data_IF_831448815561
#
_entry.id   IF_831448815561
#
_cell.length_a   1.000
_cell.length_b   1.000
_cell.length_c   1.000
_cell.angle_alpha   90.00
_cell.angle_beta   90.00
_cell.angle_gamma   90.00
#
_symmetry.space_group_name_H-M   'P 1'
#
loop_
_entity.id
_entity.type
_entity.pdbx_description
1 polymer ?
#
# COMPACT_ATOMS: atom_id res chain seq x y z
N UNK A 1 29.45 -3.81 -32.93
CA UNK A 1 29.34 -4.90 -31.81
C UNK A 1 28.48 -4.40 -30.51
N UNK A 2 28.43 -3.32 -30.56
CA UNK A 2 27.49 -2.52 -29.18
C UNK A 2 26.34 -2.52 -29.37
N UNK A 3 25.70 -2.50 -29.87
CA UNK A 3 23.94 -2.27 -30.01
C UNK A 3 23.09 -3.99 -29.95
N UNK A 4 23.97 -5.25 -30.40
CA UNK A 4 23.46 -6.84 -29.86
C UNK A 4 23.58 -6.74 -28.58
N UNK A 5 24.32 -6.47 -27.66
CA UNK A 5 24.90 -6.62 -26.25
C UNK A 5 23.18 -5.67 -25.52
N UNK A 6 23.03 -4.50 -26.01
CA UNK A 6 22.37 -3.83 -25.43
C UNK A 6 20.51 -4.24 -25.65
N UNK A 7 20.12 -4.92 -26.38
CA UNK A 7 18.37 -5.67 -26.95
C UNK A 7 19.41 -7.41 -25.99
N UNK A 8 20.15 -7.64 -25.68
CA UNK A 8 20.16 -8.80 -24.91
C UNK A 8 19.89 -8.67 -23.66
N UNK A 9 20.14 -7.97 -23.19
CA UNK A 9 20.23 -6.95 -21.51
C UNK A 9 18.66 -6.68 -21.25
N UNK A 10 17.92 -5.63 -22.53
CA UNK A 10 16.79 -5.62 -22.19
C UNK A 10 15.64 -6.77 -22.28
N UNK A 11 15.99 -7.67 -23.22
CA UNK A 11 15.33 -8.98 -22.80
C UNK A 11 14.99 -9.74 -22.21
N UNK A 12 16.49 -9.83 -21.38
CA UNK A 12 16.65 -10.54 -19.94
C UNK A 12 15.68 -10.01 -18.89
N UNK A 13 16.07 -8.70 -18.46
CA UNK A 13 14.93 -8.10 -17.74
C UNK A 13 13.66 -7.50 -17.93
N UNK A 14 12.80 -7.72 -19.34
CA UNK A 14 11.78 -8.13 -19.13
C UNK A 14 10.91 -9.50 -19.16
N UNK A 15 11.63 -10.61 -19.36
CA UNK A 15 11.78 -12.06 -18.65
C UNK A 15 11.91 -12.26 -17.24
N UNK A 16 12.71 -11.72 -16.63
CA UNK A 16 12.94 -12.04 -15.33
C UNK A 16 12.01 -11.74 -14.65
N UNK A 17 11.39 -9.62 -15.15
CA UNK A 17 10.37 -9.40 -14.53
C UNK A 17 9.12 -9.97 -14.61
N UNK A 18 9.01 -11.17 -15.70
CA UNK A 18 7.02 -11.82 -15.68
C UNK A 18 7.46 -13.13 -14.42
N UNK A 19 8.35 -13.94 -14.13
CA UNK A 19 8.76 -14.87 -13.43
C UNK A 19 8.78 -14.44 -11.75
N UNK A 20 8.97 -12.82 -11.71
CA UNK A 20 9.07 -12.78 -10.29
C UNK A 20 7.99 -11.96 -10.26
N UNK A 21 7.37 -11.58 -10.96
CA UNK A 21 5.42 -10.96 -10.57
C UNK A 21 4.25 -11.31 -11.67
N UNK A 22 4.11 -12.24 -11.58
CA UNK A 22 2.92 -12.68 -12.28
C UNK A 22 1.57 -12.27 -12.26
N UNK A 23 1.45 -11.49 -11.32
CA UNK A 23 0.55 -10.64 -10.99
C UNK A 23 0.23 -9.49 -11.54
N UNK A 24 1.70 -8.72 -12.17
CA UNK A 24 1.72 -7.66 -12.67
C UNK A 24 1.47 -6.38 -11.35
N UNK A 25 2.36 -6.69 -9.99
CA UNK A 25 1.96 -6.03 -8.91
C UNK A 25 2.80 -5.30 -8.95
N UNK A 26 4.03 -4.82 -9.83
CA UNK A 26 4.90 -3.80 -9.94
C UNK A 26 5.05 -3.07 -10.86
N UNK A 27 5.53 -1.77 -11.16
CA UNK A 27 5.88 -0.85 -12.13
C UNK A 27 7.48 -1.25 -12.04
N UNK A 28 8.05 -1.26 -11.18
CA UNK A 28 9.47 -1.56 -11.32
C UNK A 28 10.14 -1.99 -10.28
N UNK A 29 11.14 -2.85 -10.35
CA UNK A 29 11.29 -3.78 -9.18
C UNK A 29 12.93 -3.50 -9.12
N UNK A 30 13.47 -3.05 -7.95
CA UNK A 30 14.71 -3.07 -7.65
C UNK A 30 15.13 -4.16 -7.88
N UNK A 31 16.73 -5.05 -7.30
CA UNK A 31 17.69 -5.76 -7.07
C UNK A 31 17.11 -6.39 -5.48
N UNK A 32 16.48 -7.31 -5.29
CA UNK A 32 16.14 -7.83 -3.98
C UNK A 32 17.67 -7.63 -3.05
N UNK A 33 17.33 -7.00 -1.55
CA UNK A 33 18.42 -7.42 -0.74
C UNK A 33 18.57 -8.34 -0.22
N UNK A 34 19.93 -8.86 -0.83
CA UNK A 34 20.34 -10.29 0.17
C UNK A 34 20.47 -10.04 1.67
N UNK A 35 20.14 -8.97 2.40
CA UNK A 35 20.87 -8.91 3.70
C UNK A 35 19.20 -8.74 4.57
N UNK A 36 19.60 -8.67 5.67
CA UNK A 36 19.01 -8.56 7.15
C UNK A 36 17.60 -7.56 6.97
N UNK A 37 17.34 -7.00 6.09
CA UNK A 37 16.20 -5.63 5.90
C UNK A 37 15.16 -6.06 5.27
N UNK A 38 13.94 -5.41 5.89
CA UNK A 38 12.78 -5.76 5.31
C UNK A 38 12.12 -5.17 4.07
N UNK A 39 12.27 -6.22 3.42
CA UNK A 39 11.44 -5.27 1.80
C UNK A 39 10.29 -5.30 2.08
N UNK A 40 10.17 -4.29 1.34
CA UNK A 40 8.81 -3.40 1.14
C UNK A 40 8.36 -2.66 0.05
N UNK A 41 7.21 -2.70 -0.51
CA UNK A 41 6.52 -2.08 -1.54
C UNK A 41 6.28 -0.63 -1.42
N UNK A 42 6.28 0.11 -2.25
CA UNK A 42 6.19 1.35 -2.52
C UNK A 42 5.06 1.84 -3.72
N UNK A 43 3.86 2.27 -3.24
CA UNK A 43 2.76 2.66 -4.57
C UNK A 43 3.30 3.58 -4.96
N UNK A 44 3.11 3.60 -6.44
CA UNK A 44 3.94 4.84 -7.23
C UNK A 44 4.11 5.88 -7.58
N UNK A 45 2.47 6.47 -6.67
CA UNK A 45 2.69 7.49 -6.54
C UNK A 45 3.33 8.30 -5.07
N UNK A 46 4.42 7.47 -4.62
CA UNK A 46 5.10 8.19 -3.42
C UNK A 46 6.78 8.28 -4.16
N UNK A 47 6.95 9.42 -3.38
CA UNK A 47 8.67 9.61 -4.30
C UNK A 47 9.50 8.77 -3.46
N UNK A 48 10.38 8.48 -4.23
CA UNK A 48 11.86 7.60 -4.18
C UNK A 48 12.78 8.17 -4.98
N UNK A 49 13.58 8.64 -4.38
CA UNK A 49 14.74 9.06 -4.90
C UNK A 49 15.15 8.19 -5.74
N UNK A 50 15.86 8.07 -7.23
CA UNK A 50 16.13 7.65 -7.95
C UNK A 50 15.35 6.46 -8.65
N UNK A 51 13.67 6.37 -8.36
CA UNK A 51 13.07 5.57 -9.25
C UNK A 51 11.95 6.50 -9.61
N UNK A 52 11.40 5.39 -10.92
CA UNK A 52 10.32 6.96 -11.23
C UNK A 52 8.84 6.97 -10.30
N UNK A 53 8.36 8.36 -10.33
CA UNK A 53 7.12 8.50 -9.87
C UNK A 53 6.15 8.25 -10.67
N UNK A 54 5.80 7.42 -11.61
CA UNK A 54 4.38 7.62 -12.64
C UNK A 54 3.39 7.93 -12.46
N UNK A 55 2.68 7.86 -10.65
CA UNK A 55 1.20 7.39 -10.53
C UNK A 55 0.30 6.53 -11.40
N UNK A 56 1.08 5.65 -12.35
CA UNK A 56 0.61 4.82 -13.00
C UNK A 56 0.72 5.56 -14.68
N UNK A 57 0.97 6.67 -14.71
CA UNK A 57 0.14 7.38 -15.53
C UNK A 57 2.10 7.56 -16.62
N UNK A 58 1.32 7.51 -18.25
CA UNK A 58 2.88 7.49 -19.15
C UNK A 58 3.06 9.32 -19.13
N UNK A 59 1.73 10.60 -18.92
CA UNK A 59 2.39 11.35 -18.56
C UNK A 59 3.61 12.20 -17.84
N UNK A 60 3.86 11.09 -16.76
CA UNK A 60 4.82 10.92 -15.79
C UNK A 60 5.84 10.18 -15.95
N UNK A 61 6.22 9.48 -17.25
CA UNK A 61 7.33 8.34 -17.29
C UNK A 61 8.54 8.99 -17.29
N UNK A 62 8.86 9.96 -16.76
CA UNK A 62 10.18 10.33 -17.47
C UNK A 62 10.22 11.30 -15.81
N UNK A 63 9.34 11.49 -14.49
CA UNK A 63 9.32 12.27 -13.41
C UNK A 63 10.24 11.20 -12.45
N UNK A 64 11.35 11.64 -12.33
CA UNK A 64 12.27 11.46 -11.58
C UNK A 64 12.50 12.22 -10.12
N UNK A 65 11.86 11.70 -9.02
CA UNK A 65 12.01 12.94 -8.02
C UNK A 65 13.42 13.32 -7.48
N UNK A 66 13.27 14.34 -7.15
CA UNK A 66 15.17 14.69 -6.47
C UNK A 66 15.41 14.29 -5.36
N UNK A 67 14.41 13.78 -4.51
CA UNK A 67 14.49 13.80 -3.32
C UNK A 67 13.51 12.43 -2.59
N UNK A 68 13.80 12.06 -1.81
CA UNK A 68 12.92 11.04 -0.88
C UNK A 68 11.32 11.80 -0.39
N UNK A 69 10.32 11.25 -0.53
CA UNK A 69 8.99 11.20 0.57
C UNK A 69 9.40 11.02 1.45
N UNK A 70 8.64 12.09 2.69
CA UNK A 70 9.31 11.95 4.08
C UNK A 70 9.43 10.42 4.83
N UNK A 71 8.16 10.02 4.58
CA UNK A 71 7.82 8.42 5.18
C UNK A 71 8.92 7.46 4.42
N UNK A 72 9.63 7.98 3.21
CA UNK A 72 10.56 7.07 2.77
C UNK A 72 11.81 6.66 3.30
N UNK A 73 12.31 8.45 3.31
CA UNK A 73 13.30 8.95 4.24
C UNK A 73 13.74 8.04 5.83
N UNK A 74 12.28 8.10 6.27
CA UNK A 74 12.29 7.65 7.77
C UNK A 74 12.53 5.51 7.24
N UNK A 75 12.03 5.03 6.47
CA UNK A 75 12.08 3.80 6.06
C UNK A 75 13.49 3.34 5.98
N UNK A 76 14.27 4.16 5.04
CA UNK A 76 15.95 3.86 4.76
C UNK A 76 16.74 4.10 6.02
N UNK A 77 16.08 5.12 7.17
CA UNK A 77 16.77 5.21 7.87
C UNK A 77 16.40 4.07 9.05
N UNK A 78 15.57 2.85 9.01
CA UNK A 78 15.48 2.45 9.36
C UNK A 78 15.80 1.10 8.81
N UNK A 79 15.13 -0.66 9.42
CA UNK A 79 15.25 -2.08 9.15
C UNK A 79 14.45 -2.24 7.87
N UNK A 80 14.68 -1.34 6.83
CA UNK A 80 13.39 -1.42 5.69
C UNK A 80 14.43 -1.19 4.48
N UNK A 81 14.13 -2.19 3.16
CA UNK A 81 14.75 -1.77 1.73
C UNK A 81 13.55 -1.55 0.89
N UNK A 82 13.49 -0.77 0.49
CA UNK A 82 12.60 -0.60 -0.79
C UNK A 82 12.67 -1.26 -2.49
N UNK A 83 12.03 -2.60 -2.18
CA UNK A 83 11.99 -3.52 -3.63
C UNK A 83 11.38 -3.07 -4.57
N UNK A 84 10.81 -2.18 -4.51
CA UNK A 84 10.03 -1.48 -5.96
C UNK A 84 8.72 -0.97 -5.43
N UNK A 85 8.44 0.15 -7.12
CA UNK A 85 7.44 0.34 -6.66
C UNK A 85 6.43 0.07 -7.24
N UNK A 86 5.12 -0.24 -6.64
CA UNK A 86 3.79 -0.83 -6.52
C UNK A 86 2.94 -0.58 -7.70
N UNK A 87 2.15 -0.70 -8.63
CA UNK A 87 1.33 -0.41 -9.47
C UNK A 87 0.24 -0.27 -8.77
N UNK A 88 -0.58 0.48 -9.45
CA UNK A 88 -2.30 1.51 -8.93
C UNK A 88 -3.03 1.48 -10.01
N UNK A 89 -4.09 1.92 -9.71
CA UNK A 89 -5.70 2.44 -10.25
C UNK A 89 -4.68 3.71 -10.97
N UNK A 90 -4.40 3.90 -12.45
CA UNK A 90 -4.15 5.29 -12.41
C UNK A 90 -4.41 6.80 -12.09
N UNK A 91 -3.74 7.45 -11.52
CA UNK A 91 -3.93 8.82 -11.03
C UNK A 91 -4.65 8.29 -9.31
N UNK A 92 -4.62 7.13 -8.88
CA UNK A 92 -5.06 6.78 -7.84
C UNK A 92 -6.75 6.61 -8.28
N UNK A 93 -7.07 6.25 -9.27
CA UNK A 93 -8.43 6.53 -9.43
C UNK A 93 -9.62 7.94 -9.62
N UNK A 94 -8.28 9.17 -9.48
CA UNK A 94 -8.80 10.39 -10.20
C UNK A 94 -9.12 10.64 -11.21
N UNK A 95 -8.46 10.08 -12.09
CA UNK A 95 -8.65 10.57 -13.66
C UNK A 95 -10.11 10.33 -14.07
N UNK A 96 -11.15 9.47 -14.22
CA UNK A 96 -12.28 8.95 -14.61
C UNK A 96 -13.19 8.45 -13.79
N UNK A 97 -14.43 8.95 -13.63
CA UNK A 97 -15.53 7.96 -13.36
C UNK A 97 -15.70 6.54 -13.63
N UNK A 98 -15.23 6.30 -14.99
CA UNK A 98 -14.76 5.46 -15.74
C UNK A 98 -13.48 4.57 -15.13
N UNK A 99 -12.86 4.40 -14.47
CA UNK A 99 -11.72 3.90 -13.72
C UNK A 99 -11.56 2.60 -13.63
N UNK A 100 -10.70 1.75 -14.33
CA UNK A 100 -10.57 0.78 -14.26
C UNK A 100 -9.80 0.75 -13.06
N UNK A 101 -10.19 -0.24 -12.16
CA UNK A 101 -9.29 -0.26 -10.18
C UNK A 101 -8.49 -1.66 -10.84
N UNK A 102 -7.07 -1.39 -10.69
CA UNK A 102 -5.73 -1.60 -10.77
C UNK A 102 -5.12 -1.59 -12.52
N UNK A 103 -5.61 -0.98 -12.90
CA UNK A 103 -4.81 -0.64 -13.89
C UNK A 103 -4.51 0.69 -14.64
N UNK A 104 -3.37 0.93 -14.83
CA UNK A 104 -2.80 1.86 -15.23
C UNK A 104 -1.94 1.81 -16.97
N UNK A 105 -1.74 3.30 -17.31
CA UNK A 105 -1.35 3.24 -18.65
C UNK A 105 0.11 3.27 -18.81
N UNK A 106 0.67 2.90 -17.80
CA UNK A 106 2.36 2.81 -17.48
C UNK A 106 2.58 1.13 -17.37
N UNK A 107 1.71 0.89 -15.93
CA UNK A 107 2.20 -0.50 -15.39
C UNK A 107 1.17 -1.59 -16.08
N UNK A 108 0.34 -1.27 -17.21
CA UNK A 108 -1.30 -2.51 -17.16
C UNK A 108 -2.09 -2.54 -16.42
N UNK A 109 -2.46 -4.01 -15.96
CA UNK A 109 -3.39 -4.32 -15.09
C UNK A 109 -3.31 -5.49 -14.12
N UNK A 110 -2.84 -4.86 -12.75
CA UNK A 110 -2.55 -5.94 -12.21
C UNK A 110 -3.81 -6.69 -11.73
N UNK A 111 -3.42 -8.26 -11.29
CA UNK A 111 -4.48 -9.11 -11.45
C UNK A 111 -4.71 -9.59 -9.62
N UNK A 112 -5.59 -9.78 -9.32
CA UNK A 112 -5.91 -10.65 -8.03
C UNK A 112 -5.36 -12.04 -7.69
N UNK A 113 -5.07 -12.22 -7.16
CA UNK A 113 -4.08 -13.51 -7.07
C UNK A 113 -4.96 -14.62 -6.33
N UNK A 114 -5.87 -14.18 -5.82
CA UNK A 114 -6.98 -15.20 -5.69
C UNK A 114 -8.28 -16.00 -6.84
N UNK A 115 -8.00 -14.90 -8.26
CA UNK A 115 -9.00 -15.58 -9.65
C UNK A 115 -8.19 -13.85 -10.41
N UNK A 116 -8.02 -14.85 -11.56
CA UNK A 116 -7.70 -14.29 -13.09
C UNK A 116 -9.46 -12.85 -13.05
N UNK A 117 -10.39 -13.33 -12.73
CA UNK A 117 -11.36 -13.01 -13.08
C UNK A 117 -11.89 -11.77 -11.68
N UNK A 118 -11.16 -11.95 -10.59
CA UNK A 118 -11.27 -11.30 -9.44
C UNK A 118 -10.87 -9.74 -9.41
N UNK A 119 -11.98 -8.95 -9.95
CA UNK A 119 -10.38 -7.24 -9.46
C UNK A 119 -9.88 -7.10 -8.21
N UNK A 120 -8.76 -6.51 -8.62
CA UNK A 120 -7.80 -6.16 -6.89
C UNK A 120 -8.55 -5.64 -6.46
N UNK A 121 -9.08 -4.38 -6.62
CA UNK A 121 -9.50 -3.02 -6.30
C UNK A 121 -8.72 -2.33 -6.29
N UNK A 122 -9.09 -0.71 -5.69
CA UNK A 122 -7.94 0.19 -6.17
C UNK A 122 -8.00 1.08 -4.92
N UNK A 123 -7.25 2.06 -4.88
CA UNK A 123 -6.03 2.50 -6.20
C UNK A 123 -4.69 2.06 -5.90
N UNK A 124 -4.87 0.99 -4.18
CA UNK A 124 -3.18 0.53 -4.16
C UNK A 124 -3.21 -1.27 -4.09
N UNK A 125 -3.61 -0.85 -5.70
CA UNK A 125 -3.88 -2.69 -6.02
C UNK A 125 -2.78 -3.07 -5.99
N UNK A 126 -1.44 -2.92 -6.39
CA UNK A 126 -0.13 -3.67 -6.73
C UNK A 126 0.29 -3.91 -5.23
N UNK A 127 0.32 -2.78 -4.21
CA UNK A 127 0.80 -3.05 -3.09
C UNK A 127 0.02 -3.94 -2.09
N UNK A 128 -0.99 -4.34 -2.68
CA UNK A 128 -1.98 -4.92 -1.63
C UNK A 128 -1.84 -6.48 -2.71
N UNK A 129 -1.62 -6.36 -3.88
CA UNK A 129 -1.20 -7.83 -4.80
C UNK A 129 -0.15 -8.54 -4.28
N UNK A 130 1.21 -7.66 -3.95
CA UNK A 130 2.46 -7.80 -3.62
C UNK A 130 2.84 -8.39 -2.31
N UNK A 131 1.72 -8.16 -1.05
CA UNK A 131 1.25 -8.80 -0.25
C UNK A 131 0.87 -10.25 -0.33
N UNK A 132 -0.49 -10.31 -0.92
CA UNK A 132 -1.45 -11.19 -0.67
C UNK A 132 -0.39 -12.99 -1.69
N UNK A 133 0.10 -11.98 -2.70
CA UNK A 133 0.91 -13.39 -3.32
C UNK A 133 1.61 -13.19 -2.48
N UNK A 134 2.27 -13.34 -1.74
CA UNK A 134 3.63 -13.75 -1.20
C UNK A 134 4.99 -13.31 -1.23
N UNK A 135 4.93 -12.38 -2.46
CA UNK A 135 5.74 -11.58 -2.93
C UNK A 135 6.69 -10.91 -1.98
N UNK A 136 5.72 -10.28 -0.83
CA UNK A 136 6.17 -9.31 0.37
C UNK A 136 6.07 -9.52 1.31
N UNK A 137 5.87 -9.11 2.36
CA UNK A 137 5.14 -9.40 3.89
C UNK A 137 4.42 -7.89 3.93
N UNK A 138 5.26 -6.83 3.44
CA UNK A 138 4.69 -5.51 3.85
C UNK A 138 4.58 -4.70 2.79
N UNK A 139 4.11 -3.94 2.37
CA UNK A 139 3.96 -2.74 1.47
C UNK A 139 3.33 -1.36 1.59
N UNK A 140 3.50 0.14 0.97
CA UNK A 140 3.21 1.16 1.41
C UNK A 140 2.01 1.26 0.23
N UNK A 141 0.81 1.61 0.83
CA UNK A 141 -0.19 2.61 0.06
C UNK A 141 -0.84 3.81 0.47
N UNK A 142 -1.37 4.43 -0.32
CA UNK A 142 -2.50 5.73 -0.22
C UNK A 142 -4.06 5.57 -0.47
N UNK A 143 -4.61 6.40 0.54
CA UNK A 143 -5.52 6.26 0.54
C UNK A 143 -6.26 7.95 0.61
N UNK A 144 -7.33 8.15 -0.30
CA UNK A 144 -8.08 9.08 0.08
C UNK A 144 -9.44 8.68 0.50
N UNK A 145 -10.05 8.15 -0.09
CA UNK A 145 -11.40 6.93 0.13
C UNK A 145 -11.43 5.74 -0.18
N UNK A 146 -11.17 4.60 0.59
CA UNK A 146 -11.27 3.31 -0.12
C UNK A 146 -10.00 2.71 -0.54
N UNK A 147 -8.60 3.33 -1.05
CA UNK A 147 -7.82 2.95 -1.88
C UNK A 147 -6.84 2.38 -1.25
N UNK A 148 -6.83 1.67 0.68
CA UNK A 148 -6.18 0.92 1.03
C UNK A 148 -7.30 -0.30 1.43
N UNK A 149 -8.24 0.59 1.84
CA UNK A 149 -8.94 -0.66 2.42
C UNK A 149 -9.70 -1.56 1.56
N UNK A 150 -10.19 -1.06 0.51
CA UNK A 150 -10.58 -1.65 -0.48
C UNK A 150 -9.72 -2.74 -1.02
N UNK A 151 -8.48 -2.47 -1.38
CA UNK A 151 -7.89 -3.38 -2.18
C UNK A 151 -7.18 -4.34 -0.69
N UNK A 152 -7.46 -3.73 0.22
CA UNK A 152 -6.94 -5.01 1.31
C UNK A 152 -7.53 -5.55 1.15
N UNK A 153 -8.89 -5.55 1.84
CA UNK A 153 -10.33 -6.30 2.05
C UNK A 153 -10.13 -7.35 0.59
N UNK A 154 -10.18 -7.21 -0.40
CA UNK A 154 -10.52 -7.96 -1.48
C UNK A 154 -9.32 -9.12 -1.50
N UNK A 155 -8.29 -8.82 -1.31
CA UNK A 155 -6.70 -9.44 -1.36
C UNK A 155 -6.81 -10.36 -0.29
N UNK A 156 -7.29 -10.32 0.86
CA UNK A 156 -7.27 -10.73 2.07
C UNK A 156 -6.55 -10.60 2.98
N UNK A 157 -5.89 -9.05 3.03
CA UNK A 157 -4.48 -8.57 3.61
C UNK A 157 -5.31 -7.64 4.97
N UNK A 158 -4.58 -7.06 5.55
CA UNK A 158 -4.06 -6.15 6.92
C UNK A 158 -3.76 -4.60 6.02
N UNK A 159 -5.10 -3.40 5.76
CA UNK A 159 -4.72 -2.45 5.69
C UNK A 159 -5.03 -1.66 6.67
N UNK A 160 -3.86 -0.09 7.01
CA UNK A 160 -4.36 0.19 7.70
C UNK A 160 -4.50 1.90 7.49
N UNK A 161 -4.67 3.06 6.75
CA UNK A 161 -5.56 3.94 7.25
C UNK A 161 -5.55 4.48 8.03
N UNK A 162 -4.10 5.13 8.74
CA UNK A 162 -4.06 6.32 9.65
C UNK A 162 -5.26 7.38 9.40
N UNK A 163 -5.16 7.95 10.66
CA UNK A 163 -5.65 9.39 10.64
C UNK A 163 -4.92 10.41 9.59
N UNK A 164 -5.76 11.18 9.53
CA UNK A 164 -5.05 12.24 8.64
C UNK A 164 -3.97 12.99 9.40
N UNK A 165 -2.67 13.42 8.93
CA UNK A 165 -1.51 14.18 9.86
C UNK A 165 -0.65 13.37 10.91
N UNK A 166 -1.22 11.83 10.66
CA UNK A 166 -0.22 10.81 11.47
C UNK A 166 1.16 10.37 10.57
N UNK A 167 0.54 10.27 9.32
CA UNK A 167 1.89 10.33 8.16
C UNK A 167 1.88 11.30 7.49
N UNK A 168 3.08 11.53 7.32
CA UNK A 168 3.43 13.23 6.44
C UNK A 168 2.85 12.84 4.94
N UNK A 169 2.31 13.73 4.22
CA UNK A 169 1.57 13.64 2.74
C UNK A 169 2.84 14.05 1.90
N UNK A 170 4.38 14.57 2.05
CA UNK A 170 5.25 15.39 1.56
C UNK A 170 5.74 14.31 1.01
N UNK A 171 6.28 14.82 -0.88
CA UNK A 171 6.18 13.85 -2.10
C UNK A 171 5.84 12.42 -2.22
N UNK A 172 4.22 12.70 -2.01
CA UNK A 172 3.13 11.97 -2.52
C UNK A 172 2.23 12.78 -3.42
N UNK A 173 2.01 12.38 -4.70
CA UNK A 173 0.95 12.81 -5.39
C UNK A 173 -0.35 13.07 -4.62
N UNK A 174 -0.68 14.31 -4.74
CA UNK A 174 -2.05 14.19 -4.10
C UNK A 174 -3.41 14.38 -4.88
N UNK A 175 -4.31 14.05 -3.81
CA UNK A 175 -5.65 14.31 -4.30
C UNK A 175 -6.46 15.11 -3.62
N UNK A 176 -6.55 14.93 -2.10
CA UNK A 176 -7.28 16.33 -1.09
C UNK A 176 -6.51 16.30 0.21
N UNK A 177 -6.08 17.40 -0.05
CA UNK A 177 -5.66 18.16 1.32
C UNK A 177 -6.29 17.53 2.56
N UNK A 178 -7.55 17.34 2.75
CA UNK A 178 -8.22 16.95 3.92
C UNK A 178 -8.56 15.48 4.17
N UNK A 179 -8.04 14.60 3.09
CA UNK A 179 -8.80 13.43 3.34
C UNK A 179 -7.54 11.84 2.89
N UNK A 180 -6.11 12.79 1.89
CA UNK A 180 -5.20 12.03 1.86
C UNK A 180 -4.30 11.25 3.16
N UNK A 181 -3.58 10.35 2.95
CA UNK A 181 -3.29 9.63 3.81
C UNK A 181 -2.22 8.71 3.01
N UNK A 182 -1.23 8.20 3.70
CA UNK A 182 -0.32 7.28 3.53
C UNK A 182 -0.36 5.95 4.82
N UNK A 183 -0.24 5.04 3.90
CA UNK A 183 -0.76 3.48 5.38
C UNK A 183 0.05 2.05 4.80
N UNK A 184 0.21 1.29 6.10
CA UNK A 184 1.01 0.15 5.56
C UNK A 184 0.00 -0.83 4.73
N UNK A 185 -0.02 -1.77 4.74
CA UNK A 185 -0.27 -2.92 3.96
C UNK A 185 0.23 -4.18 4.02
N UNK A 186 -0.47 -4.82 4.52
CA UNK A 186 0.67 -6.15 5.30
C UNK A 186 -0.01 -7.50 5.60
N UNK A 187 0.91 -8.66 5.92
CA UNK A 187 0.20 -10.26 6.16
C UNK A 187 -0.82 -10.08 7.89
N UNK A 188 0.06 -8.82 8.25
CA UNK A 188 -0.53 -9.55 9.65
C UNK A 188 -0.44 -7.79 10.19
N UNK A 189 -1.39 -7.85 11.55
CA UNK A 189 -1.99 -6.27 12.05
C UNK A 189 -0.26 -6.28 12.65
N UNK A 190 0.74 -6.79 12.88
CA UNK A 190 1.79 -6.78 14.01
C UNK A 190 2.86 -5.98 13.22
N UNK A 191 3.34 -6.50 11.73
CA UNK A 191 3.68 -5.80 10.67
C UNK A 191 3.15 -4.47 10.28
N UNK A 192 2.08 -4.73 9.98
CA UNK A 192 1.14 -3.17 9.83
C UNK A 192 1.64 -2.41 10.83
N UNK A 193 1.44 -2.40 11.98
CA UNK A 193 1.39 -1.31 13.19
C UNK A 193 2.63 -1.25 13.67
N UNK A 194 3.80 -1.78 13.20
CA UNK A 194 5.78 -1.64 13.34
C UNK A 194 6.29 -0.73 11.82
N UNK A 195 5.37 -1.21 10.87
CA UNK A 195 5.61 -0.25 9.97
C UNK A 195 5.14 1.38 10.33
N UNK A 196 3.91 1.23 10.33
CA UNK A 196 3.52 2.39 10.78
C UNK A 196 3.91 3.23 11.91
N UNK A 197 4.26 2.75 13.30
CA UNK A 197 5.65 3.15 13.81
C UNK A 197 6.38 4.06 13.02
N UNK A 198 7.42 3.23 12.48
CA UNK A 198 8.65 4.20 11.51
C UNK A 198 7.96 4.89 10.73
N UNK A 199 7.14 5.16 9.85
CA UNK A 199 6.38 6.10 9.12
C UNK A 199 5.70 7.24 9.53
N UNK A 200 5.05 6.99 11.30
CA UNK A 200 4.06 8.18 11.80
C UNK A 200 5.34 9.43 12.04
N UNK A 201 4.90 10.65 12.36
CA UNK A 201 5.74 11.76 12.82
C UNK A 201 5.68 12.96 12.03
N UNK A 202 6.05 14.03 12.76
CA UNK A 202 5.90 15.34 12.43
C UNK A 202 6.88 15.99 11.31
N UNK A 203 6.57 16.04 10.26
CA UNK A 203 6.89 17.13 9.13
C UNK A 203 6.42 18.48 8.75
N UNK A 204 7.74 18.85 8.80
CA UNK A 204 7.67 20.71 8.96
C UNK A 204 7.01 20.93 7.33
N UNK A 205 7.09 20.17 6.16
CA UNK A 205 6.54 20.59 4.92
C UNK A 205 5.26 19.82 4.99
N UNK A 206 4.47 19.35 5.76
CA UNK A 206 3.29 18.55 6.11
C UNK A 206 2.77 19.13 7.15
N UNK A 207 1.74 20.41 7.00
CA UNK A 207 1.49 21.12 8.46
C UNK A 207 0.37 20.37 9.40
N UNK A 208 -0.36 19.40 8.26
CA UNK A 208 -1.37 18.93 8.91
C UNK A 208 -1.18 17.56 9.87
N UNK A 209 0.76 17.36 9.72
CA UNK A 209 1.81 16.57 11.10
C UNK A 209 1.94 17.29 12.16
N UNK A 210 1.83 18.42 12.10
CA UNK A 210 2.40 19.13 13.56
C UNK A 210 1.12 19.36 14.68
N UNK A 211 -0.09 18.55 14.16
CA UNK A 211 -1.50 18.61 15.00
C UNK A 211 -0.96 17.41 15.61
N UNK A 212 -0.18 16.70 15.59
CA UNK A 212 -0.07 15.26 16.40
C UNK A 212 0.39 15.31 18.02
N UNK A 213 -0.85 15.29 18.96
CA UNK A 213 -0.76 15.19 20.07
C UNK A 213 0.76 15.18 20.97
N UNK A 214 1.13 16.27 21.54
CA UNK A 214 2.29 15.58 22.63
C UNK A 214 2.69 14.80 23.17
N UNK A 215 1.66 14.11 23.52
CA UNK A 215 1.40 12.69 24.36
C UNK A 215 0.72 11.74 23.49
N UNK A 216 1.08 11.80 22.22
CA UNK A 216 0.91 10.65 21.30
C UNK A 216 2.17 9.27 21.57
N UNK A 217 1.24 8.17 21.83
CA UNK A 217 2.26 6.83 21.91
C UNK A 217 2.46 6.27 20.36
N UNK A 218 3.67 6.29 20.02
CA UNK A 218 4.28 5.62 18.83
C UNK A 218 4.45 4.56 18.78
N UNK A 219 4.54 3.68 20.36
CA UNK A 219 4.42 2.16 20.62
C UNK A 219 3.50 1.92 20.40
N UNK A 220 2.77 1.74 18.88
CA UNK A 220 1.42 1.02 18.49
C UNK A 220 1.77 -0.39 18.36
N UNK A 221 2.67 -0.95 17.93
CA UNK A 221 2.70 -2.58 18.36
C UNK A 221 2.79 -3.56 19.58
N UNK A 222 3.64 -2.72 20.91
CA UNK A 222 3.28 -2.96 22.02
C UNK A 222 2.03 -3.25 22.45
N UNK A 223 1.13 -2.10 22.33
CA UNK A 223 -0.11 -2.16 22.31
C UNK A 223 -1.03 -2.95 22.22
N UNK A 224 -0.93 -4.18 21.20
CA UNK A 224 -1.56 -4.96 20.96
C UNK A 224 -1.72 -6.06 21.58
N UNK A 225 -2.67 -6.23 21.71
CA UNK A 225 -3.34 -7.12 23.21
C UNK A 225 -4.40 -8.13 22.46
N UNK A 226 -4.29 -9.45 22.82
CA UNK A 226 -4.94 -10.35 22.12
C UNK A 226 -6.83 -10.05 23.10
N UNK A 227 -6.95 -9.47 24.17
CA UNK A 227 -7.56 -9.16 25.29
C UNK A 227 -8.57 -7.94 24.86
N UNK A 228 -7.75 -7.27 24.11
CA UNK A 228 -8.41 -5.83 23.91
C UNK A 228 -9.74 -5.57 23.64
N UNK A 229 -10.25 -6.21 23.00
CA UNK A 229 -11.96 -6.29 22.62
C UNK A 229 -12.56 -6.50 24.08
N UNK A 230 -11.91 -6.94 24.77
CA UNK A 230 -12.60 -7.16 26.51
C UNK A 230 -13.25 -5.91 27.16
N UNK A 231 -14.43 -5.95 27.33
CA UNK A 231 -15.16 -4.71 27.92
C UNK A 231 -15.29 -3.55 27.11
N UNK A 232 -14.84 -3.68 25.75
CA UNK A 232 -15.52 -2.62 24.58
C UNK A 232 -16.80 -2.88 24.29
N UNK A 233 -17.75 -1.70 23.85
CA UNK A 233 -18.75 -1.60 23.27
C UNK A 233 -18.53 -1.32 21.73
N UNK A 234 -19.36 -2.46 20.85
CA UNK A 234 -19.09 -2.33 19.61
C UNK A 234 -20.55 -1.83 19.08
N UNK A 235 -20.70 -1.04 17.83
CA UNK A 235 -22.04 -0.74 16.86
C UNK A 235 -21.60 -1.42 16.00
N UNK A 236 -22.25 -2.65 15.00
CA UNK A 236 -22.63 -3.37 13.97
C UNK A 236 -23.83 -2.54 13.44
N UNK A 237 -23.17 -1.86 12.11
CA UNK A 237 -23.85 -1.04 11.26
C UNK A 237 -23.88 -2.55 10.39
N UNK A 238 -25.84 -2.48 10.08
CA UNK A 238 -26.14 -3.54 9.37
C UNK A 238 -26.34 -2.40 7.90
N UNK A 239 -25.24 -2.20 7.18
CA UNK A 239 -25.01 -1.78 5.61
C UNK A 239 -25.46 -2.58 4.82
N UNK A 240 -26.67 -3.50 4.82
CA UNK A 240 -27.46 -3.99 3.55
C UNK A 240 -26.27 -5.11 2.91
N UNK A 241 -25.75 -6.06 3.06
CA UNK A 241 -25.34 -6.95 2.69
C UNK A 241 -27.00 -8.00 2.55
N UNK A 242 -27.58 -7.82 1.54
CA UNK A 242 -28.82 -8.16 1.11
C UNK A 242 -28.24 -9.73 0.89
N UNK A 243 -27.24 -10.26 0.33
CA UNK A 243 -26.69 -11.77 -0.15
C UNK A 243 -26.54 -12.21 1.35
N UNK A 244 -26.40 -14.05 1.18
CA UNK A 244 -26.79 -14.72 2.48
C UNK A 244 -24.90 -14.89 2.74
N UNK A 245 -23.84 -14.78 1.71
CA UNK A 245 -22.74 -14.69 1.91
C UNK A 245 -22.32 -13.77 2.99
N UNK A 246 -22.65 -12.40 2.86
CA UNK A 246 -22.58 -11.44 3.35
C UNK A 246 -22.92 -11.00 4.83
N UNK A 247 -24.03 -12.05 5.01
CA UNK A 247 -24.95 -12.36 6.24
C UNK A 247 -24.06 -13.07 7.47
N UNK A 248 -23.84 -14.66 6.62
CA UNK A 248 -22.81 -15.23 7.32
C UNK A 248 -21.46 -14.90 7.59
N UNK A 249 -21.19 -13.57 6.91
CA UNK A 249 -19.59 -12.80 7.12
C UNK A 249 -19.98 -12.07 8.67
N UNK A 250 -21.03 -11.68 8.63
CA UNK A 250 -21.46 -10.93 9.96
C UNK A 250 -21.83 -11.54 10.72
N UNK A 251 -22.38 -12.58 10.86
CA UNK A 251 -22.53 -13.11 12.14
C UNK A 251 -21.15 -14.20 12.61
N UNK A 252 -20.26 -14.26 11.57
CA UNK A 252 -19.56 -14.91 11.90
C UNK A 252 -18.81 -13.76 12.60
N UNK A 253 -17.94 -12.92 12.39
CA UNK A 253 -17.52 -11.72 12.72
C UNK A 253 -18.18 -11.14 14.40
N UNK A 254 -19.50 -10.90 14.04
CA UNK A 254 -20.40 -11.02 15.71
C UNK A 254 -19.62 -11.72 16.60
N UNK A 255 -19.88 -12.98 16.24
CA UNK A 255 -19.81 -14.03 16.96
C UNK A 255 -18.31 -13.88 17.59
N UNK A 256 -17.15 -13.44 16.96
CA UNK A 256 -16.06 -13.71 17.16
C UNK A 256 -15.87 -12.28 18.70
N UNK A 257 -16.17 -11.07 17.92
CA UNK A 257 -16.27 -10.39 18.69
C UNK A 257 -17.34 -10.15 20.12
N UNK A 258 -18.34 -10.89 20.14
CA UNK A 258 -19.42 -11.39 21.71
C UNK A 258 -18.13 -12.02 22.06
N UNK A 259 -17.48 -12.90 21.72
CA UNK A 259 -16.77 -14.00 22.27
C UNK A 259 -15.51 -13.69 22.94
N UNK A 260 -15.21 -12.67 22.82
CA UNK A 260 -13.66 -12.27 23.13
C UNK A 260 -14.11 -10.62 23.97
N UNK A 261 -14.47 -9.94 23.97
CA UNK A 261 -15.76 -8.92 25.07
C UNK A 261 -16.42 -9.24 25.41
#
# INVERSE_FOLDING_TARGET
MNKIFSLFLISFTLLAHNEEDPFNAFIHIDLPNSGLLVNIGIKDNIDVKGMITSAGSLALSNNYPSRDAFLISKLKSSNYHIYGKTNLSEWANFRSFNSVSGWSSFGGQTVNPHGKNRNPCGSSSGSAVAVASGILDIAIGTETNGSISCPASVNGIVGMKPSVGLVSRSGIVPISSTQDTAGPMGKTVMIVAKTLEVIAGEDPLDASTLNIPNNFDFNLSKNLNKNSLKNKRFGLLNSGSDDEEGQKLLNKITKVITSRG
#
